data_IF_488054270191
#
_entry.id   IF_488054270191
#
_cell.length_a   1.000
_cell.length_b   1.000
_cell.length_c   1.000
_cell.angle_alpha   90.00
_cell.angle_beta   90.00
_cell.angle_gamma   90.00
#
_symmetry.space_group_name_H-M   'P 1'
#
loop_
_entity.id
_entity.type
_entity.pdbx_description
1 polymer ?
#
# COMPACT_ATOMS: atom_id res chain seq x y z
N UNK A 1 -66.69 16.85 40.34
CA UNK A 1 -65.29 17.38 39.89
C UNK A 1 -64.62 16.67 38.96
N UNK A 2 -64.05 16.71 38.20
CA UNK A 2 -63.52 16.75 36.88
C UNK A 2 -62.49 15.73 36.82
N UNK A 3 -62.46 14.47 35.68
CA UNK A 3 -61.03 13.90 35.10
C UNK A 3 -60.17 14.65 35.02
N UNK A 4 -59.06 13.31 34.70
CA UNK A 4 -57.82 13.44 33.82
C UNK A 4 -56.92 14.67 33.08
N UNK A 5 -55.79 14.25 33.48
CA UNK A 5 -54.15 14.05 32.57
C UNK A 5 -53.41 13.42 33.30
N UNK A 6 -52.78 12.69 32.05
CA UNK A 6 -51.31 11.76 32.19
C UNK A 6 -50.32 12.57 31.72
N UNK A 7 -49.10 12.88 32.07
CA UNK A 7 -47.63 13.00 31.17
C UNK A 7 -46.34 12.15 31.97
N UNK A 8 -46.49 11.35 30.96
CA UNK A 8 -44.33 10.20 30.98
C UNK A 8 -43.59 11.86 31.07
N UNK A 9 -42.30 11.36 31.72
CA UNK A 9 -41.24 11.38 31.50
C UNK A 9 -39.73 11.13 32.73
N UNK A 10 -38.75 10.73 31.88
CA UNK A 10 -37.63 10.77 32.35
C UNK A 10 -37.09 9.13 33.11
N UNK A 11 -35.94 8.13 32.08
CA UNK A 11 -35.24 7.64 32.74
C UNK A 11 -34.34 7.16 32.23
N UNK A 12 -34.30 6.49 30.65
CA UNK A 12 -33.64 5.43 29.87
C UNK A 12 -32.51 5.28 30.06
N UNK A 13 -31.75 4.06 30.86
CA UNK A 13 -30.44 4.00 31.16
C UNK A 13 -29.93 3.88 30.04
N UNK A 14 -29.20 4.57 29.70
CA UNK A 14 -28.08 4.01 28.00
C UNK A 14 -26.52 3.77 28.76
N UNK A 15 -26.81 2.50 28.37
CA UNK A 15 -25.31 1.77 28.41
C UNK A 15 -24.95 2.16 27.11
N UNK A 16 -23.28 3.51 28.17
CA UNK A 16 -22.53 3.36 26.72
C UNK A 16 -21.36 2.43 26.57
N UNK A 17 -21.75 1.62 25.90
CA UNK A 17 -20.92 0.58 25.42
C UNK A 17 -20.07 1.38 24.41
N UNK A 18 -18.72 2.66 24.80
CA UNK A 18 -17.61 2.69 23.83
C UNK A 18 -17.72 1.90 22.53
N UNK A 19 -17.74 2.21 21.13
CA UNK A 19 -17.84 1.42 20.11
C UNK A 19 -15.72 1.22 20.47
N UNK A 20 -15.23 0.16 20.37
CA UNK A 20 -13.55 0.23 20.04
C UNK A 20 -13.31 1.14 18.61
N UNK A 21 -12.74 1.97 18.69
CA UNK A 21 -11.97 2.59 17.74
C UNK A 21 -11.98 1.46 16.39
N UNK A 22 -12.63 1.43 15.38
CA UNK A 22 -12.47 0.70 14.24
C UNK A 22 -11.06 1.13 13.49
N UNK A 23 -10.41 0.29 13.66
CA UNK A 23 -9.32 -0.02 13.23
C UNK A 23 -9.12 -0.37 11.75
N UNK A 24 -10.14 0.62 11.11
CA UNK A 24 -10.92 0.59 9.38
C UNK A 24 -10.34 1.94 8.78
N UNK A 25 -8.95 2.33 8.96
CA UNK A 25 -8.19 3.71 8.21
C UNK A 25 -7.10 2.52 7.77
N UNK A 26 -6.84 2.01 6.50
CA UNK A 26 -6.04 2.01 5.27
C UNK A 26 -5.28 3.35 5.79
N UNK A 27 -3.93 3.56 6.16
CA UNK A 27 -2.92 4.63 6.25
C UNK A 27 -3.52 5.32 4.77
N UNK A 28 -4.20 6.58 5.16
CA UNK A 28 -4.69 7.34 3.99
C UNK A 28 -3.28 7.33 4.20
N UNK A 29 -2.55 7.80 2.61
CA UNK A 29 -1.26 8.18 1.89
C UNK A 29 -1.52 9.69 2.32
N UNK A 30 -0.58 10.11 3.29
CA UNK A 30 -0.42 11.77 3.74
C UNK A 30 -0.33 12.29 2.44
N UNK A 31 -0.77 13.78 2.55
CA UNK A 31 0.10 14.54 1.26
C UNK A 31 1.78 14.14 1.51
N UNK A 32 1.84 13.33 0.79
CA UNK A 32 3.58 13.22 0.53
C UNK A 32 4.34 14.11 0.27
N UNK A 33 5.01 14.89 1.69
CA UNK A 33 6.20 16.02 2.21
C UNK A 33 6.83 15.79 0.91
N UNK A 34 6.59 16.58 -0.04
CA UNK A 34 7.55 16.15 -1.58
C UNK A 34 8.80 16.26 -1.59
N UNK A 35 9.77 16.58 -0.69
CA UNK A 35 10.96 16.73 -0.67
C UNK A 35 12.27 15.73 -0.56
N UNK A 36 11.52 14.67 -0.47
CA UNK A 36 11.87 13.21 -0.45
C UNK A 36 12.47 12.62 -1.88
N UNK A 37 13.27 11.36 -1.96
CA UNK A 37 13.12 9.99 -3.21
C UNK A 37 11.37 9.84 -3.37
N UNK A 38 11.25 9.79 -4.48
CA UNK A 38 10.45 9.05 -5.20
C UNK A 38 10.11 8.01 -6.12
N UNK A 39 9.08 6.92 -6.37
CA UNK A 39 9.20 6.02 -7.27
C UNK A 39 9.33 7.08 -8.84
N UNK A 40 10.61 6.87 -9.78
CA UNK A 40 10.31 7.27 -11.34
C UNK A 40 8.96 6.45 -12.08
N UNK A 41 8.75 7.68 -12.65
CA UNK A 41 7.38 7.47 -14.00
C UNK A 41 7.54 5.90 -14.87
N UNK A 42 6.62 5.12 -14.85
CA UNK A 42 6.67 4.36 -15.68
C UNK A 42 6.00 4.34 -16.98
N UNK A 43 6.81 4.75 -18.20
CA UNK A 43 6.64 4.97 -19.49
C UNK A 43 5.95 3.95 -20.18
N UNK A 44 7.44 2.66 -19.84
CA UNK A 44 7.40 1.54 -21.24
C UNK A 44 7.60 0.58 -20.33
N UNK A 45 7.71 -0.70 -21.37
CA UNK A 45 7.39 -2.10 -20.73
C UNK A 45 8.73 -2.17 -19.49
N UNK A 46 9.81 -1.48 -19.98
CA UNK A 46 11.47 -1.73 -19.73
C UNK A 46 11.42 -1.08 -18.33
N UNK A 47 10.57 -0.34 -18.22
CA UNK A 47 11.52 0.60 -16.90
C UNK A 47 10.60 0.02 -15.49
N UNK A 48 9.32 -1.45 -15.90
CA UNK A 48 9.01 -1.90 -14.93
C UNK A 48 9.90 -3.00 -13.97
N UNK A 49 10.98 -3.07 -14.78
CA UNK A 49 12.02 -4.44 -14.66
C UNK A 49 11.41 -5.41 -15.01
N UNK A 50 10.64 -5.89 -15.27
CA UNK A 50 9.35 -6.90 -15.95
C UNK A 50 9.65 -7.40 -16.80
N UNK A 51 9.63 -8.69 -17.54
CA UNK A 51 10.10 -9.31 -18.77
C UNK A 51 8.14 -9.13 -19.64
N UNK A 52 8.24 -8.93 -20.68
CA UNK A 52 6.95 -8.85 -21.18
C UNK A 52 6.07 -10.43 -20.97
N UNK A 53 6.74 -11.41 -20.80
CA UNK A 53 6.16 -13.16 -20.71
C UNK A 53 5.43 -12.43 -19.30
N UNK A 54 6.47 -12.40 -18.37
CA UNK A 54 5.99 -11.91 -16.88
C UNK A 54 4.50 -11.58 -17.13
N UNK A 55 4.80 -10.45 -17.48
CA UNK A 55 3.43 -8.93 -17.12
C UNK A 55 2.26 -10.15 -18.35
N UNK A 56 2.41 -10.29 -19.48
CA UNK A 56 1.25 -11.17 -19.93
C UNK A 56 1.10 -12.88 -19.48
N UNK A 57 1.84 -13.22 -18.45
CA UNK A 57 1.19 -14.17 -17.70
C UNK A 57 0.29 -13.76 -16.02
N UNK A 58 0.49 -12.52 -15.77
CA UNK A 58 -0.37 -11.86 -14.72
C UNK A 58 -1.93 -11.51 -15.72
N UNK A 59 -1.70 -11.09 -17.04
CA UNK A 59 -2.76 -9.78 -17.61
C UNK A 59 -3.57 -11.37 -17.71
N UNK A 60 -3.15 -12.55 -17.95
CA UNK A 60 -3.30 -13.57 -18.52
C UNK A 60 -4.57 -14.18 -17.32
N UNK A 61 -3.87 -14.57 -15.94
CA UNK A 61 -4.25 -14.28 -14.74
C UNK A 61 -5.72 -13.63 -14.23
N UNK A 62 -5.36 -12.47 -14.53
CA UNK A 62 -6.64 -11.90 -13.73
C UNK A 62 -7.71 -11.70 -14.95
N UNK A 63 -7.28 -11.81 -15.92
CA UNK A 63 -8.44 -12.34 -17.00
C UNK A 63 -8.75 -13.90 -17.12
N UNK A 64 -8.47 -14.35 -16.56
CA UNK A 64 -9.09 -16.01 -16.21
C UNK A 64 -9.92 -15.60 -14.71
N UNK A 65 -9.57 -15.04 -14.15
CA UNK A 65 -10.20 -15.06 -12.69
C UNK A 65 -11.54 -13.77 -12.91
N UNK A 66 -11.62 -13.36 -14.14
CA UNK A 66 -12.83 -12.35 -13.90
C UNK A 66 -13.57 -12.51 -15.52
N UNK A 67 -12.98 -13.21 -16.20
CA UNK A 67 -13.65 -13.25 -17.60
C UNK A 67 -13.12 -12.70 -18.06
N UNK A 68 -13.87 -11.14 -18.79
CA UNK A 68 -13.44 -10.23 -19.46
C UNK A 68 -13.31 -8.91 -18.76
N UNK A 69 -12.21 -8.19 -18.94
CA UNK A 69 -12.03 -6.81 -18.52
C UNK A 69 -11.83 -6.40 -19.57
N UNK A 70 -12.20 -4.44 -19.03
CA UNK A 70 -11.73 -3.23 -20.02
C UNK A 70 -10.29 -3.18 -19.61
N UNK A 71 -9.55 -2.62 -20.73
CA UNK A 71 -8.22 -2.67 -20.61
C UNK A 71 -7.83 -1.82 -19.15
N UNK A 72 -8.57 -0.60 -18.65
CA UNK A 72 -8.36 0.50 -18.00
C UNK A 72 -8.20 -0.36 -16.70
N UNK A 73 -9.20 -1.68 -16.56
CA UNK A 73 -9.59 -2.37 -15.10
C UNK A 73 -8.33 -3.38 -15.48
N UNK A 74 -7.26 -3.54 -16.39
CA UNK A 74 -6.27 -4.73 -16.62
C UNK A 74 -5.57 -3.72 -15.80
N UNK A 75 -5.13 -2.38 -16.19
CA UNK A 75 -4.31 -1.65 -15.63
C UNK A 75 -4.49 -1.32 -14.22
N UNK A 76 -5.61 -1.32 -13.67
CA UNK A 76 -5.68 -0.98 -12.22
C UNK A 76 -5.76 -2.15 -11.33
N UNK A 77 -5.72 -3.38 -12.30
CA UNK A 77 -5.42 -4.74 -10.85
C UNK A 77 -3.98 -4.63 -10.94
N UNK A 78 -3.55 -4.53 -11.83
CA UNK A 78 -1.72 -4.64 -12.10
C UNK A 78 -0.66 -3.78 -11.85
N UNK A 79 -1.52 -2.73 -11.47
CA UNK A 79 -1.27 -1.22 -11.05
C UNK A 79 -0.16 -0.86 -11.79
N UNK A 80 -0.12 -0.78 -13.16
CA UNK A 80 0.72 -0.56 -13.88
C UNK A 80 -0.06 0.66 -15.20
N UNK A 81 0.58 1.83 -15.51
CA UNK A 81 -0.26 2.42 -17.19
C UNK A 81 -0.87 1.57 -17.81
N UNK A 82 -2.18 1.72 -18.61
CA UNK A 82 -2.37 0.99 -19.84
C UNK A 82 -1.34 1.47 -20.90
N UNK A 83 -1.19 2.68 -21.41
CA UNK A 83 -0.52 3.48 -22.25
C UNK A 83 1.01 3.43 -22.43
N UNK A 84 1.77 2.89 -23.10
CA UNK A 84 3.11 2.97 -23.00
C UNK A 84 3.71 1.45 -22.52
N UNK A 85 3.21 0.35 -21.62
CA UNK A 85 3.19 -0.26 -20.57
C UNK A 85 2.46 -1.42 -21.52
N UNK A 86 1.30 -1.64 -20.90
CA UNK A 86 0.07 -2.91 -20.91
C UNK A 86 0.14 -2.89 -22.41
N UNK A 87 -0.30 -1.72 -23.11
CA UNK A 87 -0.70 -2.06 -24.43
C UNK A 87 0.46 -2.84 -25.52
N UNK A 88 1.15 -2.70 -25.24
CA UNK A 88 2.22 -3.52 -26.08
C UNK A 88 1.91 -5.19 -25.48
N UNK A 89 1.86 -5.19 -24.91
CA UNK A 89 2.05 -6.56 -24.28
C UNK A 89 0.37 -7.53 -24.13
N UNK A 90 -1.13 -6.55 -24.65
CA UNK A 90 -2.19 -7.03 -25.03
C UNK A 90 -2.30 -7.09 -26.08
N UNK A 91 -1.68 -6.22 -26.92
CA UNK A 91 -1.21 -6.56 -28.48
C UNK A 91 -0.66 -7.70 -29.01
N UNK A 92 0.18 -8.38 -28.06
CA UNK A 92 1.10 -9.02 -28.12
C UNK A 92 0.04 -10.52 -28.23
N UNK A 93 -0.64 -10.26 -26.85
CA UNK A 93 -1.60 -11.57 -26.48
C UNK A 93 -2.63 -11.24 -27.62
N UNK A 94 -2.96 -10.60 -27.98
CA UNK A 94 -4.19 -10.73 -29.16
C UNK A 94 -3.32 -11.34 -29.92
N UNK A 95 -2.45 -10.90 -31.03
CA UNK A 95 -1.35 -11.58 -32.37
C UNK A 95 -1.32 -12.69 -31.96
N UNK A 96 -1.06 -13.53 -30.42
CA UNK A 96 -0.86 -14.96 -30.21
C UNK A 96 -2.36 -15.73 -29.96
N UNK A 97 -3.45 -14.82 -30.41
CA UNK A 97 -4.55 -15.59 -29.77
C UNK A 97 -4.76 -15.96 -28.53
N UNK A 98 -4.34 -15.27 -27.69
CA UNK A 98 -4.36 -15.68 -26.66
C UNK A 98 -5.65 -14.96 -25.87
N UNK A 99 -5.78 -13.85 -26.22
CA UNK A 99 -6.84 -12.56 -25.71
C UNK A 99 -8.01 -11.94 -27.31
N UNK A 100 -8.71 -11.91 -27.14
CA UNK A 100 -9.99 -11.23 -27.72
C UNK A 100 -10.56 -10.13 -27.36
N UNK A 101 -10.64 -9.46 -28.18
CA UNK A 101 -11.80 -8.23 -28.68
C UNK A 101 -13.05 -8.86 -28.38
N UNK A 102 -13.91 -8.33 -27.71
CA UNK A 102 -15.45 -8.55 -27.42
C UNK A 102 -16.19 -7.33 -27.59
N UNK A 103 -15.72 -5.93 -27.77
CA UNK A 103 -16.44 -4.76 -28.19
C UNK A 103 -15.68 -3.28 -27.42
N UNK A 104 -15.86 -2.61 -27.96
CA UNK A 104 -15.18 -1.24 -27.66
C UNK A 104 -16.53 -0.36 -26.32
N UNK A 105 -15.77 -0.22 -25.40
CA UNK A 105 -16.82 0.68 -24.30
C UNK A 105 -16.61 2.27 -24.19
N UNK A 106 -15.80 2.66 -25.48
CA UNK A 106 -15.44 4.41 -25.92
C UNK A 106 -14.19 4.40 -26.51
N UNK A 107 -13.61 5.14 -26.47
CA UNK A 107 -12.47 5.49 -27.52
C UNK A 107 -11.21 5.10 -26.83
N UNK A 108 -10.10 4.44 -27.75
CA UNK A 108 -8.78 4.00 -26.98
C UNK A 108 -8.88 2.73 -27.23
N UNK A 109 -7.77 1.97 -26.82
CA UNK A 109 -7.67 0.82 -27.00
C UNK A 109 -7.55 0.21 -25.01
N UNK A 110 -7.67 1.33 -23.98
CA UNK A 110 -7.87 1.47 -22.79
C UNK A 110 -9.36 1.09 -22.61
N UNK A 111 -10.02 1.29 -23.62
CA UNK A 111 -11.59 1.04 -23.15
C UNK A 111 -12.25 -0.10 -24.01
N UNK A 112 -10.89 -0.91 -24.42
CA UNK A 112 -11.84 -2.36 -25.31
C UNK A 112 -11.97 -2.99 -24.00
N UNK A 113 -12.68 -4.20 -23.98
CA UNK A 113 -13.60 -5.43 -23.63
C UNK A 113 -12.45 -6.47 -24.23
N UNK A 114 -11.63 -6.67 -22.82
CA UNK A 114 -10.55 -8.20 -23.20
C UNK A 114 -11.60 -9.60 -22.90
N UNK A 115 -10.92 -9.98 -23.82
CA UNK A 115 -11.97 -11.35 -23.04
C UNK A 115 -10.31 -12.79 -23.47
N UNK A 116 -10.50 -13.69 -22.41
CA UNK A 116 -9.69 -14.40 -21.96
C UNK A 116 -10.05 -16.10 -23.40
N UNK A 117 -9.03 -16.38 -24.58
CA UNK A 117 -9.32 -17.39 -25.41
C UNK A 117 -9.17 -18.35 -24.87
N UNK A 118 -9.56 -19.50 -25.12
CA UNK A 118 -9.10 -21.05 -25.14
C UNK A 118 -7.53 -21.22 -24.76
N UNK A 119 -6.77 -20.72 -25.90
CA UNK A 119 -5.68 -21.10 -25.60
C UNK A 119 -4.96 -19.94 -24.69
N UNK A 120 -5.85 -19.10 -24.34
CA UNK A 120 -5.29 -18.15 -22.71
C UNK A 120 -5.36 -18.91 -22.00
N UNK A 121 -6.54 -19.11 -21.90
CA UNK A 121 -6.96 -20.16 -20.65
C UNK A 121 -5.58 -21.40 -20.14
N UNK A 122 -5.19 -22.06 -21.13
CA UNK A 122 -4.56 -23.07 -20.82
C UNK A 122 -3.10 -22.45 -20.52
N UNK A 123 -2.69 -21.36 -21.29
CA UNK A 123 -1.19 -20.95 -20.81
C UNK A 123 -1.72 -19.73 -19.28
N UNK A 124 -2.54 -19.48 -19.03
CA UNK A 124 -2.96 -19.00 -17.47
C UNK A 124 -2.95 -19.87 -16.43
N UNK A 125 -3.35 -21.51 -16.82
CA UNK A 125 -3.52 -22.56 -15.91
C UNK A 125 -1.98 -22.81 -15.81
N UNK A 126 -1.23 -23.02 -17.19
CA UNK A 126 0.47 -23.57 -16.64
C UNK A 126 1.10 -22.28 -16.20
N UNK A 127 0.30 -21.19 -15.98
CA UNK A 127 1.22 -19.79 -15.11
C UNK A 127 0.75 -20.22 -13.63
N UNK A 128 -0.53 -20.38 -13.03
CA UNK A 128 -0.97 -20.55 -12.45
C UNK A 128 0.28 -21.68 -11.90
N UNK A 129 0.13 -22.71 -12.42
CA UNK A 129 1.05 -23.98 -11.35
C UNK A 129 2.35 -23.56 -11.05
N UNK A 130 2.88 -22.26 -11.74
CA UNK A 130 4.50 -21.78 -11.26
C UNK A 130 3.96 -21.11 -10.20
N UNK A 131 2.94 -20.27 -10.02
CA UNK A 131 3.12 -18.83 -9.09
C UNK A 131 1.12 -18.60 -9.13
N UNK A 132 0.73 -18.85 -7.86
CA UNK A 132 -1.12 -18.10 -7.99
C UNK A 132 -0.79 -16.86 -7.50
N UNK A 133 -0.34 -16.10 -7.93
CA UNK A 133 -0.05 -14.13 -7.81
C UNK A 133 -0.52 -13.92 -9.13
N UNK A 134 -1.91 -13.19 -8.97
CA UNK A 134 -2.45 -12.53 -10.17
C UNK A 134 -2.91 -11.29 -9.16
N UNK A 135 -2.05 -10.42 -8.60
CA UNK A 135 -2.59 -9.48 -8.76
C UNK A 135 -1.86 -7.58 -9.28
N UNK A 136 -1.17 -6.85 -8.05
CA UNK A 136 -0.06 -5.83 -8.90
C UNK A 136 1.10 -6.14 -9.38
N UNK A 137 1.79 -5.85 -10.47
CA UNK A 137 2.94 -5.78 -10.99
C UNK A 137 4.06 -6.05 -9.91
N UNK A 138 4.81 -7.54 -9.71
CA UNK A 138 5.88 -7.15 -8.60
C UNK A 138 6.92 -6.11 -9.05
N UNK A 139 7.55 -5.30 -8.10
CA UNK A 139 9.00 -4.59 -8.00
C UNK A 139 10.11 -5.52 -8.35
N UNK A 140 11.30 -5.99 -9.11
CA UNK A 140 11.86 -6.84 -9.21
C UNK A 140 12.64 -6.42 -7.70
N UNK A 141 13.41 -7.38 -7.05
CA UNK A 141 14.32 -7.62 -6.00
C UNK A 141 15.41 -5.89 -5.58
N UNK A 142 15.92 -6.04 -6.97
CA UNK A 142 17.02 -5.29 -7.40
C UNK A 142 16.62 -3.92 -7.21
N UNK A 143 15.46 -3.40 -8.17
CA UNK A 143 14.70 -2.00 -7.72
C UNK A 143 14.15 -2.09 -6.74
N UNK A 144 13.70 -2.94 -5.39
CA UNK A 144 13.20 -3.04 -4.57
C UNK A 144 14.33 -2.47 -3.69
N UNK A 145 15.75 -2.81 -3.66
CA UNK A 145 16.85 -2.70 -3.05
C UNK A 145 17.34 -1.01 -3.01
N UNK A 146 17.20 -1.09 -4.36
CA UNK A 146 17.77 0.60 -4.96
C UNK A 146 16.91 1.32 -4.13
N UNK A 147 15.47 0.98 -3.92
CA UNK A 147 14.40 1.89 -3.50
C UNK A 147 14.45 2.23 -2.56
N UNK A 148 14.71 1.01 -1.36
CA UNK A 148 15.15 1.24 0.19
C UNK A 148 16.31 2.15 0.74
N UNK A 149 17.27 1.54 -0.33
CA UNK A 149 18.70 2.20 -0.41
C UNK A 149 18.25 4.32 -0.05
N UNK A 150 17.85 4.52 -1.65
CA UNK A 150 17.40 5.93 -1.59
C UNK A 150 16.64 6.83 -1.20
N UNK A 151 16.23 5.70 0.09
CA UNK A 151 15.27 6.92 0.75
C UNK A 151 15.63 6.39 2.05
N UNK A 152 16.72 5.47 2.42
CA UNK A 152 17.57 5.48 3.41
C UNK A 152 18.52 6.95 3.82
N UNK A 153 17.69 7.94 4.86
CA UNK A 153 18.93 8.56 5.09
C UNK A 153 19.65 8.18 6.50
N UNK A 154 21.04 8.02 5.68
CA UNK A 154 22.09 7.50 6.32
C UNK A 154 22.87 8.53 7.52
N UNK A 155 21.91 9.74 7.48
CA UNK A 155 22.72 10.90 8.07
C UNK A 155 21.55 11.58 9.02
N UNK A 156 20.33 11.01 9.12
CA UNK A 156 19.74 11.93 10.69
C UNK A 156 20.13 12.09 11.44
N UNK A 157 20.84 13.33 11.88
CA UNK A 157 21.26 13.63 12.84
C UNK A 157 20.05 13.93 13.75
N UNK A 158 19.77 13.07 14.83
CA UNK A 158 18.89 13.19 15.97
C UNK A 158 19.60 14.33 16.69
N UNK A 159 18.55 15.68 16.01
CA UNK A 159 19.23 16.78 17.49
C UNK A 159 18.02 16.56 18.88
N UNK A 160 18.84 17.59 19.73
CA UNK A 160 18.33 17.00 21.07
C UNK A 160 17.10 17.81 20.82
N UNK A 161 16.78 18.62 19.87
CA UNK A 161 15.43 19.38 20.07
C UNK A 161 14.73 18.90 19.50
N UNK A 162 14.14 17.30 18.62
CA UNK A 162 13.84 16.40 18.15
C UNK A 162 13.22 15.76 19.41
N UNK A 163 14.52 15.59 20.20
CA UNK A 163 13.99 14.32 21.48
C UNK A 163 13.78 15.25 22.50
N UNK A 164 13.25 16.32 22.50
CA UNK A 164 12.56 17.35 23.46
C UNK A 164 11.11 17.38 23.33
N UNK A 165 10.75 17.19 21.62
CA UNK A 165 9.41 17.09 21.25
C UNK A 165 8.76 16.20 21.61
N UNK A 166 9.57 15.24 21.84
CA UNK A 166 9.14 13.81 22.44
C UNK A 166 8.41 13.84 23.92
N UNK A 167 8.97 14.66 24.56
CA UNK A 167 8.77 14.54 26.05
C UNK A 167 7.43 15.45 26.30
N UNK A 168 6.70 16.84 25.06
CA UNK A 168 5.65 17.59 25.45
C UNK A 168 4.46 16.45 25.53
N UNK A 169 4.44 15.25 24.56
CA UNK A 169 3.49 14.56 24.64
C UNK A 169 3.74 13.19 25.30
N UNK A 170 4.53 12.72 25.88
CA UNK A 170 4.53 11.64 27.10
C UNK A 170 5.64 12.19 28.28
N UNK A 171 5.16 11.81 29.38
CA UNK A 171 5.83 11.38 30.42
C UNK A 171 7.03 10.53 30.65
N UNK A 172 8.38 11.40 30.24
CA UNK A 172 9.65 10.60 29.89
C UNK A 172 10.90 11.37 30.80
N UNK A 173 11.10 10.47 31.50
CA UNK A 173 12.51 10.71 32.28
C UNK A 173 13.68 11.33 31.24
N UNK A 174 14.35 12.46 31.66
CA UNK A 174 15.46 13.07 30.87
C UNK A 174 16.86 11.91 30.66
N UNK A 175 16.69 11.14 31.54
CA UNK A 175 17.51 10.13 31.63
C UNK A 175 17.45 8.99 30.80
N UNK A 176 15.79 8.58 30.31
CA UNK A 176 15.67 7.73 29.39
C UNK A 176 15.86 8.15 27.60
N UNK A 177 15.59 9.65 27.75
CA UNK A 177 15.66 10.33 26.51
C UNK A 177 17.18 10.23 26.13
N UNK A 178 18.32 10.34 27.25
CA UNK A 178 20.01 10.52 26.99
C UNK A 178 20.50 9.22 26.79
N UNK A 179 20.26 8.37 26.93
CA UNK A 179 20.15 6.64 26.52
C UNK A 179 19.57 6.13 24.91
N UNK A 180 18.55 7.51 24.55
CA UNK A 180 17.85 6.80 23.60
C UNK A 180 18.15 7.13 22.55
N UNK A 181 18.94 8.58 22.65
CA UNK A 181 19.52 9.96 21.66
C UNK A 181 20.66 9.14 20.93
N UNK A 182 21.87 8.42 21.47
CA UNK A 182 22.45 7.80 20.72
C UNK A 182 22.35 6.59 20.56
N UNK A 183 21.44 5.40 20.60
CA UNK A 183 21.33 4.43 20.25
C UNK A 183 19.83 5.14 18.63
N UNK A 184 19.38 6.05 18.91
CA UNK A 184 18.60 6.46 17.44
C UNK A 184 19.58 7.25 16.54
N UNK A 185 20.85 8.19 16.86
CA UNK A 185 21.84 8.48 15.92
C UNK A 185 22.75 7.45 16.09
N UNK A 186 22.62 6.09 15.71
CA UNK A 186 23.68 5.22 15.78
C UNK A 186 22.83 3.68 14.86
N UNK A 187 21.21 4.72 14.49
CA UNK A 187 20.86 3.60 13.37
C UNK A 187 20.07 2.29 14.01
N UNK A 188 20.78 2.10 15.32
CA UNK A 188 20.34 0.42 15.84
C UNK A 188 19.14 0.54 16.40
N UNK A 189 18.50 -0.69 16.13
CA UNK A 189 17.65 -1.13 16.81
C UNK A 189 17.22 -1.04 18.28
N UNK A 190 16.17 -0.14 18.73
CA UNK A 190 15.64 -0.19 20.43
C UNK A 190 14.94 -1.04 20.59
N UNK A 191 14.77 -1.72 21.71
CA UNK A 191 13.74 -2.56 22.23
C UNK A 191 13.41 -2.64 23.63
N UNK A 192 11.74 -1.52 23.23
CA UNK A 192 11.21 -1.10 24.76
C UNK A 192 10.26 -3.07 25.48
N UNK A 193 11.09 -2.57 26.51
CA UNK A 193 10.11 -4.04 27.50
C UNK A 193 9.38 -3.58 28.98
N UNK A 194 8.69 -4.13 29.29
CA UNK A 194 7.85 -4.39 31.09
C UNK A 194 6.79 -4.43 30.52
N UNK A 195 6.09 -3.95 31.83
CA UNK A 195 4.30 -4.43 31.83
C UNK A 195 3.47 -4.20 31.09
N UNK A 196 2.51 -4.72 30.94
CA UNK A 196 1.24 -4.04 30.42
C UNK A 196 0.88 -2.05 30.88
N UNK A 197 0.40 -1.57 29.85
CA UNK A 197 -0.13 -0.55 30.82
C UNK A 197 0.99 0.92 30.80
N UNK A 198 2.18 0.20 30.36
CA UNK A 198 3.13 1.44 30.78
C UNK A 198 3.59 2.49 29.70
N UNK A 199 2.72 2.32 28.49
CA UNK A 199 2.99 3.80 27.63
C UNK A 199 4.15 3.43 26.38
N UNK A 200 4.44 2.04 26.31
CA UNK A 200 6.10 1.12 26.10
C UNK A 200 5.34 1.80 24.29
N UNK A 201 4.03 1.37 23.62
CA UNK A 201 3.87 1.63 22.54
C UNK A 201 3.88 3.06 22.37
N UNK A 202 2.67 3.40 22.90
CA UNK A 202 3.09 5.27 22.72
C UNK A 202 4.34 5.96 23.13
N UNK A 203 5.28 5.32 24.01
CA UNK A 203 6.71 5.89 23.48
C UNK A 203 7.35 5.71 22.26
N UNK A 204 7.38 4.32 21.91
CA UNK A 204 8.01 3.65 20.63
C UNK A 204 7.25 4.76 19.57
N UNK A 205 6.23 5.29 19.34
CA UNK A 205 5.25 5.90 18.31
C UNK A 205 5.82 7.00 18.55
N UNK A 206 5.73 7.86 19.61
CA UNK A 206 6.50 9.42 19.82
C UNK A 206 7.88 9.22 18.69
N UNK A 207 8.78 8.63 19.75
CA UNK A 207 10.16 8.34 19.00
C UNK A 207 10.13 8.09 17.59
N UNK A 208 9.60 7.36 16.85
CA UNK A 208 9.49 6.89 15.92
C UNK A 208 9.11 8.03 15.28
N UNK A 209 7.87 8.56 15.37
CA UNK A 209 7.71 9.78 14.44
C UNK A 209 8.40 10.97 14.74
N UNK A 210 9.32 11.20 16.18
CA UNK A 210 10.17 12.80 15.71
C UNK A 210 11.78 12.02 15.21
N UNK A 211 12.04 10.62 15.08
CA UNK A 211 13.04 10.36 14.59
C UNK A 211 13.16 9.62 13.06
N UNK A 212 12.18 9.14 12.83
CA UNK A 212 12.14 8.92 11.34
C UNK A 212 11.40 9.42 10.29
N UNK A 213 11.06 10.77 10.97
CA UNK A 213 9.98 11.46 10.39
C UNK A 213 8.78 11.28 8.98
N UNK A 214 9.38 11.61 7.42
CA UNK A 214 8.06 11.68 6.96
C UNK A 214 7.79 10.00 6.60
N UNK A 215 6.39 9.89 5.35
CA UNK A 215 6.57 8.40 4.84
C UNK A 215 7.88 8.01 3.78
N UNK A 216 7.96 7.01 3.42
CA UNK A 216 8.26 6.21 3.01
C UNK A 216 7.49 5.01 1.94
N UNK A 217 7.99 5.22 0.81
CA UNK A 217 8.12 4.50 -0.13
C UNK A 217 8.52 3.01 -0.43
N UNK A 218 7.14 1.96 0.13
CA UNK A 218 7.26 0.66 0.08
C UNK A 218 7.30 0.14 -1.81
N UNK A 219 8.09 -0.65 -2.32
CA UNK A 219 7.64 -0.84 -3.30
C UNK A 219 6.45 -2.42 -3.38
N UNK A 220 5.77 -2.72 -4.06
CA UNK A 220 5.28 -3.72 -3.76
C UNK A 220 5.98 -4.88 -4.33
N UNK A 221 6.18 -6.07 -3.43
CA UNK A 221 6.83 -6.94 -3.74
C UNK A 221 5.72 -8.85 -3.28
N UNK A 222 6.06 -9.62 -4.01
CA UNK A 222 5.57 -11.06 -3.45
C UNK A 222 6.93 -12.03 -3.60
#
# INVERSE_FOLDING_TARGET
>A
MSNIKSLKDKGQRRGNTGALPQLDKRPITGELIHDGWAPPSLRTLEDTGLTKLAVADLILKALYFRGDLLGHQIAEILRLPFNGVLDSVVEFLKREKLVEIMGSGGIGEASYRYAIATKGIERALDALQRTQYAGAAPVPLDMYIESINAQNRKDMLVKEEHMLAVMENLIVSKDMLDKIGPAANSGTSIFLYGPPGNGKTTLSEAIGRAILGDDMWVPYAV
#
